data_IF_966436412799
#
_entry.id   IF_966436412799
#
_cell.length_a   1.000
_cell.length_b   1.000
_cell.length_c   1.000
_cell.angle_alpha   90.00
_cell.angle_beta   90.00
_cell.angle_gamma   90.00
#
_symmetry.space_group_name_H-M   'P 1'
#
loop_
_entity.id
_entity.type
_entity.pdbx_description
1 polymer ?
#
# COMPACT_ATOMS: atom_id res chain seq x y z
N UNK A 1 9.63 12.63 -22.18
CA UNK A 1 8.57 11.53 -22.75
C UNK A 1 8.80 10.47 -21.26
N UNK A 2 10.32 10.26 -21.18
CA UNK A 2 11.04 9.24 -20.43
C UNK A 2 10.41 9.28 -18.65
N UNK A 3 10.12 10.63 -18.50
CA UNK A 3 9.74 10.88 -16.93
C UNK A 3 8.60 10.67 -16.40
N UNK A 4 7.44 10.79 -17.36
CA UNK A 4 5.93 9.99 -17.24
C UNK A 4 6.01 8.53 -17.30
N UNK A 5 6.45 7.99 -18.17
CA UNK A 5 6.64 6.29 -18.13
C UNK A 5 7.19 5.87 -16.81
N UNK A 6 8.31 6.18 -16.53
CA UNK A 6 8.85 5.73 -14.95
C UNK A 6 7.98 6.03 -14.32
N UNK A 7 7.30 7.16 -14.49
CA UNK A 7 6.63 7.41 -12.94
C UNK A 7 5.45 6.35 -12.72
N UNK A 8 4.63 6.15 -13.70
CA UNK A 8 3.24 5.48 -14.08
C UNK A 8 3.50 3.98 -13.69
N UNK A 9 5.00 3.29 -14.34
CA UNK A 9 5.48 2.14 -13.69
C UNK A 9 5.62 2.08 -11.66
N UNK A 10 6.25 2.84 -11.58
CA UNK A 10 5.91 3.22 -9.79
C UNK A 10 5.12 3.01 -9.53
N UNK A 11 4.23 3.71 -9.91
CA UNK A 11 2.70 3.83 -9.22
C UNK A 11 1.94 2.93 -9.94
N UNK A 12 2.08 2.06 -10.87
CA UNK A 12 1.45 0.44 -11.15
C UNK A 12 1.95 -0.70 -10.79
N UNK A 13 3.64 -0.50 -10.21
CA UNK A 13 4.25 -1.73 -9.39
C UNK A 13 3.88 -1.33 -7.80
N UNK A 14 2.79 -0.02 -7.37
CA UNK A 14 2.77 -0.12 -5.76
C UNK A 14 1.44 -0.58 -6.12
N UNK A 15 0.53 -0.81 -6.40
CA UNK A 15 -0.66 -1.52 -6.62
C UNK A 15 -0.98 -2.68 -7.21
N UNK A 16 0.35 -3.37 -7.35
CA UNK A 16 -0.16 -4.59 -7.55
C UNK A 16 -0.35 -5.17 -6.14
N UNK A 17 -1.74 -6.28 -6.12
CA UNK A 17 -2.29 -6.70 -4.78
C UNK A 17 -1.66 -7.61 -4.16
N UNK A 18 -0.35 -8.38 -5.25
CA UNK A 18 0.30 -9.09 -4.38
C UNK A 18 1.37 -8.61 -3.80
N UNK A 19 2.24 -7.83 -4.02
CA UNK A 19 3.35 -6.76 -3.39
C UNK A 19 3.14 -6.27 -1.89
N UNK A 20 4.21 -6.49 -1.47
CA UNK A 20 4.27 -6.17 -0.03
C UNK A 20 3.26 -5.36 0.47
N UNK A 21 3.94 -3.67 -0.39
CA UNK A 21 3.50 -2.23 -0.33
C UNK A 21 2.08 -2.10 -0.17
N UNK A 22 0.71 -2.25 -1.29
CA UNK A 22 -0.13 -2.94 -1.60
C UNK A 22 -0.78 -3.26 -0.13
N UNK A 23 -0.65 -4.80 0.36
CA UNK A 23 -0.97 -4.83 1.56
C UNK A 23 -0.81 -4.20 3.00
N UNK A 24 0.65 -3.26 2.83
CA UNK A 24 0.58 -2.46 3.68
C UNK A 24 -0.29 -1.74 3.70
N UNK A 25 -0.56 -0.90 2.57
CA UNK A 25 -1.84 0.40 2.18
C UNK A 25 -2.94 -0.30 2.50
N UNK A 26 -3.46 -1.78 1.98
CA UNK A 26 -5.05 -2.55 2.22
C UNK A 26 -4.83 -2.93 3.80
N UNK A 27 -3.63 -2.86 4.38
CA UNK A 27 -4.23 -2.83 6.29
C UNK A 27 -4.65 -1.67 6.66
N UNK A 28 -3.67 -0.65 6.84
CA UNK A 28 -4.30 0.89 6.73
C UNK A 28 -5.46 1.20 6.49
N UNK A 29 -6.15 0.82 5.14
CA UNK A 29 -6.47 1.28 4.59
C UNK A 29 -8.39 0.92 5.10
N UNK A 30 -8.48 -0.21 4.62
CA UNK A 30 -9.47 -0.88 5.90
C UNK A 30 -9.95 -0.81 6.65
N UNK A 31 -9.31 -0.20 8.23
CA UNK A 31 -10.25 0.36 9.11
C UNK A 31 -9.47 1.78 9.10
N UNK A 32 -9.54 2.79 8.31
CA UNK A 32 -9.35 4.32 8.33
C UNK A 32 -8.67 4.79 9.60
N UNK A 33 -7.69 3.71 10.01
CA UNK A 33 -7.65 3.98 11.41
C UNK A 33 -5.62 4.17 11.14
N UNK A 34 -4.41 4.95 12.22
CA UNK A 34 -3.88 4.52 12.13
C UNK A 34 -2.95 3.17 12.67
N UNK A 35 -2.23 2.85 12.23
CA UNK A 35 -1.59 1.73 13.02
C UNK A 35 -0.38 1.77 12.83
N UNK A 36 0.36 0.73 14.04
CA UNK A 36 1.47 0.78 14.45
C UNK A 36 2.51 -0.38 13.00
N UNK A 37 3.51 0.13 12.97
CA UNK A 37 4.47 -1.00 12.42
C UNK A 37 4.52 -2.50 12.58
N UNK A 38 4.40 -2.42 14.10
CA UNK A 38 4.34 -4.40 14.54
C UNK A 38 2.75 -4.53 14.43
N UNK A 39 1.65 -3.87 14.17
CA UNK A 39 0.01 -4.16 14.17
C UNK A 39 -0.12 -4.77 12.19
N UNK A 40 0.82 -3.80 11.36
CA UNK A 40 1.05 -4.42 10.41
C UNK A 40 1.64 -5.42 10.26
N UNK A 41 2.46 -5.65 10.39
CA UNK A 41 3.71 -6.68 10.50
C UNK A 41 2.41 -8.23 10.78
N UNK A 42 2.00 -8.41 11.98
CA UNK A 42 1.18 -8.89 12.69
C UNK A 42 -0.09 -9.60 11.76
N UNK A 43 -0.46 -8.42 11.02
CA UNK A 43 -1.99 -8.65 10.27
C UNK A 43 -1.19 -9.34 8.63
N UNK A 44 -0.12 -8.60 7.96
CA UNK A 44 0.23 -9.34 7.15
C UNK A 44 1.15 -10.54 7.08
N UNK A 45 1.52 -11.34 7.97
CA UNK A 45 2.71 -11.65 8.34
C UNK A 45 4.06 -11.29 7.90
N UNK A 46 4.20 -10.49 7.70
CA UNK A 46 6.06 -9.71 7.21
C UNK A 46 6.56 -9.21 8.44
N UNK A 47 7.92 -9.60 8.69
CA UNK A 47 8.79 -8.72 9.60
C UNK A 47 8.43 -7.40 9.44
N UNK A 48 8.56 -7.05 10.92
CA UNK A 48 8.34 -5.10 11.44
C UNK A 48 9.43 -4.76 10.81
N UNK A 49 10.75 -5.01 10.68
CA UNK A 49 11.64 -4.31 9.68
C UNK A 49 11.21 -3.79 8.29
N UNK A 50 11.19 -5.18 7.77
CA UNK A 50 10.51 -5.07 6.53
C UNK A 50 9.20 -4.00 5.84
N UNK A 51 8.13 -4.34 6.82
CA UNK A 51 6.87 -2.77 7.08
C UNK A 51 7.91 -1.55 7.24
N UNK A 52 8.83 -1.19 8.75
CA UNK A 52 9.38 -0.13 8.40
C UNK A 52 10.41 0.33 7.41
N UNK A 53 10.64 -0.28 6.31
CA UNK A 53 11.45 -0.07 4.95
C UNK A 53 10.21 0.63 4.51
N UNK A 54 9.18 -0.10 3.87
CA UNK A 54 8.07 0.12 2.44
C UNK A 54 7.33 0.96 3.29
N UNK A 55 7.10 1.34 4.37
CA UNK A 55 6.38 2.51 5.24
C UNK A 55 7.04 3.92 5.03
N UNK A 56 8.43 3.60 4.90
CA UNK A 56 9.38 4.54 4.71
C UNK A 56 9.44 5.35 3.71
N UNK A 57 9.13 4.20 2.40
CA UNK A 57 9.14 4.53 1.52
C UNK A 57 7.69 5.11 0.69
N UNK A 58 6.78 4.43 1.53
CA UNK A 58 5.45 4.40 0.92
C UNK A 58 5.09 6.54 1.53
N UNK A 59 5.82 7.01 2.60
CA UNK A 59 5.94 8.03 3.09
C UNK A 59 7.03 8.96 2.25
N UNK A 60 7.53 8.86 1.52
CA UNK A 60 8.26 9.45 0.26
C UNK A 60 7.53 9.67 -0.48
N UNK A 61 6.54 8.56 -1.04
CA UNK A 61 5.60 8.76 -2.09
C UNK A 61 4.60 9.75 -2.20
N UNK A 62 4.42 10.26 -0.70
CA UNK A 62 3.51 10.59 0.25
C UNK A 62 1.98 10.29 -0.27
N UNK A 63 2.49 8.75 -0.15
CA UNK A 63 0.75 7.52 0.24
C UNK A 63 0.30 7.67 1.44
N UNK A 64 1.26 7.65 2.66
CA UNK A 64 1.24 7.52 3.88
C UNK A 64 1.92 8.68 5.05
N UNK A 65 1.13 9.10 5.98
CA UNK A 65 1.59 9.90 7.15
C UNK A 65 1.89 9.37 7.95
N UNK A 66 3.33 9.94 8.16
CA UNK A 66 3.64 9.62 9.99
C UNK A 66 3.05 10.34 11.16
N UNK A 67 2.24 9.35 11.73
CA UNK A 67 1.46 10.48 13.20
C UNK A 67 2.41 10.76 14.24
N UNK A 68 3.03 9.17 14.98
CA UNK A 68 3.78 9.53 15.89
C UNK A 68 5.06 8.54 15.44
N UNK A 69 5.82 8.48 16.38
CA UNK A 69 7.30 7.62 16.53
C UNK A 69 7.36 6.02 15.54
N UNK A 70 6.06 5.53 15.98
CA UNK A 70 5.64 4.56 14.41
C UNK A 70 4.11 4.16 14.41
N UNK A 71 3.40 5.22 14.50
CA UNK A 71 2.01 5.22 13.81
C UNK A 71 1.73 6.02 12.70
N UNK A 72 1.26 5.22 11.43
CA UNK A 72 0.99 5.70 10.05
C UNK A 72 -0.45 5.64 9.97
N UNK A 73 -0.82 6.93 8.81
CA UNK A 73 -2.31 6.42 8.69
C UNK A 73 -1.75 6.63 6.85
N UNK A 74 -3.29 5.98 5.89
CA UNK A 74 -3.15 6.42 4.57
C UNK A 74 -3.60 7.54 4.60
N UNK A 75 -3.20 8.02 3.13
CA UNK A 75 -3.69 9.42 2.56
C UNK A 75 -4.92 9.73 2.46
N UNK A 76 -5.54 10.63 2.80
CA UNK A 76 -7.11 10.64 2.17
C UNK A 76 -7.40 10.57 0.65
N UNK A 77 -8.28 9.49 0.44
CA UNK A 77 -8.21 9.64 -0.80
C UNK A 77 -7.80 7.76 -1.55
N UNK A 78 -6.79 7.59 -0.53
CA UNK A 78 -6.05 6.08 -1.22
C UNK A 78 -7.14 5.05 -1.25
N UNK A 79 -7.86 4.83 -0.41
CA UNK A 79 -8.77 3.82 -0.18
C UNK A 79 -10.06 3.60 -1.37
N UNK A 80 -10.18 4.63 -1.98
CA UNK A 80 -11.16 3.97 -3.31
C UNK A 80 -10.18 3.01 -4.25
N UNK A 81 -8.87 4.07 -4.19
CA UNK A 81 -8.04 3.25 -5.31
C UNK A 81 -7.18 1.71 -5.07
N UNK A 82 -7.16 1.53 -3.59
CA UNK A 82 -6.99 0.36 -3.01
C UNK A 82 -8.19 -0.86 -3.27
N UNK A 83 -9.30 -0.56 -3.32
CA UNK A 83 -10.94 -1.41 -3.60
C UNK A 83 -10.90 -1.73 -5.24
N UNK A 84 -10.45 -0.36 -5.69
CA UNK A 84 -10.51 -0.26 -7.61
C UNK A 84 -9.55 -1.77 -7.97
N UNK A 85 -8.11 -1.60 -7.23
CA UNK A 85 -7.07 -2.76 -7.76
C UNK A 85 -7.53 -3.81 -7.33
N UNK A 86 -8.52 -3.82 -6.02
CA UNK A 86 -8.51 -5.33 -5.91
C UNK A 86 -9.69 -5.93 -6.83
N UNK A 87 -10.99 -5.15 -7.52
CA UNK A 87 -11.96 -5.55 -7.95
C UNK A 87 -10.77 -5.64 -9.88
N UNK A 88 -10.03 -4.68 -9.87
CA UNK A 88 -9.62 -5.50 -11.31
C UNK A 88 -8.75 -6.73 -11.34
N UNK A 89 -8.00 -6.91 -10.38
CA UNK A 89 -6.89 -8.29 -9.76
C UNK A 89 -8.13 -9.05 -10.02
N UNK A 90 -8.99 -9.23 -9.29
CA UNK A 90 -10.28 -10.07 -9.18
C UNK A 90 -11.01 -10.63 -10.73
N UNK A 91 -10.82 -9.64 -11.51
CA UNK A 91 -11.55 -9.37 -13.08
C UNK A 91 -10.45 -9.99 -14.13
N UNK A 92 -9.51 -10.01 -14.04
CA UNK A 92 -8.30 -10.95 -14.54
C UNK A 92 -8.43 -12.01 -14.18
N UNK A 93 -8.05 -12.49 -12.93
CA UNK A 93 -8.33 -13.68 -12.75
C UNK A 93 -9.93 -14.60 -13.41
N UNK A 94 -10.60 -14.05 -13.22
CA UNK A 94 -11.78 -14.48 -13.94
C UNK A 94 -11.77 -14.72 -15.49
N UNK A 95 -10.87 -13.90 -16.00
CA UNK A 95 -11.08 -14.02 -17.20
C UNK A 95 -9.84 -14.65 -17.82
N UNK A 96 -8.61 -15.25 -17.01
CA UNK A 96 -7.75 -15.89 -17.26
C UNK A 96 -7.70 -17.16 -17.03
N UNK A 97 -9.18 -17.74 -15.94
CA UNK A 97 -9.10 -19.25 -16.01
C UNK A 97 -10.16 -19.80 -16.66
#
# INVERSE_FOLDING_TARGET
MVSLVKKENVILSLLDPKSTRFKILESLSKNGKEASSQEISEKIAVTEKTVRNNLTYLKKLKLVKKESRDSYSPIPGLYPIIVLMQELDKKIEEITE
#
